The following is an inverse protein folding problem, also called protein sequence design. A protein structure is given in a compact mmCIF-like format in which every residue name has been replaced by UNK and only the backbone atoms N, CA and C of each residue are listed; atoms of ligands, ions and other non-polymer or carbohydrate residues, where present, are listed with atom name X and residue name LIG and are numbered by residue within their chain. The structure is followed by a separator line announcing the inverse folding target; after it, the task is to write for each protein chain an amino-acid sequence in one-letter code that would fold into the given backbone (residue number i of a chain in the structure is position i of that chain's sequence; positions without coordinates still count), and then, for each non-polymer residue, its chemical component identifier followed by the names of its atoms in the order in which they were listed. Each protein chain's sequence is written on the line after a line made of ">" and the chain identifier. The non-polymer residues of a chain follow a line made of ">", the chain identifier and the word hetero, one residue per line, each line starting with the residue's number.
data_IF_759695956829
#
_entry.id   IF_759695956829
#
_cell.length_a   1.000
_cell.length_b   1.000
_cell.length_c   1.000
_cell.angle_alpha   90.00
_cell.angle_beta   90.00
_cell.angle_gamma   90.00
#
_symmetry.space_group_name_H-M   'P 1'
#
loop_
_entity.id
_entity.type
_entity.pdbx_description
1 polymer ?
#
# COMPACT_ATOMS: atom_id res chain seq x y z
N UNK A 1 5.45 4.86 7.90
CA UNK A 1 4.16 4.36 8.66
C UNK A 1 4.43 3.12 9.22
N UNK A 2 4.54 2.50 10.53
CA UNK A 2 4.05 1.17 10.72
C UNK A 2 3.06 0.63 9.71
N UNK A 3 3.24 -1.36 9.67
CA UNK A 3 2.65 -2.21 9.02
C UNK A 3 1.14 -1.76 10.00
N UNK A 4 1.57 -2.52 11.41
CA UNK A 4 0.52 -2.82 11.86
C UNK A 4 -0.32 -1.35 12.06
N UNK A 5 0.31 -0.20 12.14
CA UNK A 5 -0.84 1.31 11.83
C UNK A 5 -1.31 1.09 10.31
N UNK A 6 -0.77 0.24 9.65
CA UNK A 6 -1.44 0.54 8.02
C UNK A 6 -2.58 -0.17 8.59
N UNK A 7 -2.15 -1.55 8.25
CA UNK A 7 -3.81 -2.24 8.50
C UNK A 7 -4.71 -1.80 9.57
N UNK A 8 -4.17 -1.08 10.64
CA UNK A 8 -5.31 -0.91 11.68
C UNK A 8 -5.88 0.31 10.71
N UNK A 9 -5.51 0.95 9.94
CA UNK A 9 -6.18 1.91 9.51
C UNK A 9 -6.65 1.85 8.21
N UNK A 10 -6.22 0.76 7.76
CA UNK A 10 -7.22 0.02 6.14
C UNK A 10 -8.45 -0.36 6.98
N UNK A 11 -8.45 -1.14 7.89
CA UNK A 11 -9.78 -1.95 8.37
C UNK A 11 -11.13 -0.29 9.27
N UNK A 12 -10.61 0.47 9.52
CA UNK A 12 -11.17 1.43 9.66
C UNK A 12 -11.74 2.41 8.52
N UNK A 13 -11.13 2.51 7.47
CA UNK A 13 -11.57 2.86 6.15
C UNK A 13 -12.33 1.74 5.68
N UNK A 14 -12.09 0.23 5.67
CA UNK A 14 -13.02 0.28 5.10
C UNK A 14 -14.67 -0.28 5.49
N UNK A 15 -14.28 0.08 7.07
CA UNK A 15 -15.96 -0.28 7.81
C UNK A 15 -16.91 1.34 7.49
N UNK A 16 -15.73 2.74 7.19
CA UNK A 16 -16.13 3.63 6.68
C UNK A 16 -16.95 3.37 5.75
N UNK A 17 -15.66 3.29 4.71
CA UNK A 17 -16.43 3.01 3.37
C UNK A 17 -17.84 2.04 2.82
N UNK A 18 -18.06 1.09 3.84
CA UNK A 18 -19.15 0.11 3.88
C UNK A 18 -20.79 0.93 3.58
N UNK A 19 -20.40 2.34 4.50
CA UNK A 19 -21.69 3.41 4.93
C UNK A 19 -22.15 3.70 3.70
N UNK A 20 -21.05 3.94 2.62
CA UNK A 20 -21.40 4.63 1.59
C UNK A 20 -22.20 3.97 0.32
N UNK A 21 -23.18 4.80 -0.45
CA UNK A 21 -23.67 3.56 -1.62
C UNK A 21 -22.57 4.33 -3.17
N UNK A 22 -21.80 4.80 -2.83
CA UNK A 22 -21.08 5.48 -4.29
C UNK A 22 -19.79 4.81 -3.81
N UNK A 23 -19.08 5.24 -5.09
CA UNK A 23 -17.56 5.68 -5.16
C UNK A 23 -16.85 6.92 -4.28
N UNK A 24 -15.74 6.03 -3.52
CA UNK A 24 -15.25 6.82 -2.50
C UNK A 24 -13.65 6.92 -3.15
N UNK A 25 -12.88 8.23 -3.19
CA UNK A 25 -11.73 8.25 -3.35
C UNK A 25 -10.95 8.27 -1.95
N UNK A 26 -9.79 7.48 -1.93
CA UNK A 26 -8.42 7.45 -0.99
C UNK A 26 -7.41 8.19 -0.66
N UNK A 27 -7.40 8.90 -0.21
CA UNK A 27 -6.12 9.86 -0.14
C UNK A 27 -4.72 9.57 1.02
N UNK A 28 -3.87 10.14 0.72
CA UNK A 28 -2.59 9.63 1.71
C UNK A 28 -2.06 11.22 1.43
N UNK A 29 -2.13 11.75 2.94
CA UNK A 29 -1.71 13.20 3.34
C UNK A 29 -0.44 13.26 3.71
N UNK A 30 0.44 14.30 3.46
CA UNK A 30 2.03 14.52 3.59
C UNK A 30 2.20 13.77 4.99
N UNK A 31 1.68 13.84 6.03
CA UNK A 31 1.89 13.07 7.04
C UNK A 31 2.09 11.53 7.42
N UNK A 32 1.31 11.30 6.09
CA UNK A 32 1.48 9.69 5.95
C UNK A 32 -0.13 9.02 6.92
N UNK A 33 -1.15 9.95 6.77
CA UNK A 33 -2.22 9.45 7.18
C UNK A 33 -3.25 8.96 6.10
N UNK A 34 -4.45 7.85 5.79
CA UNK A 34 -5.19 7.43 4.86
C UNK A 34 -6.43 8.23 5.38
N UNK A 35 -6.81 9.12 4.23
CA UNK A 35 -8.54 9.46 4.56
C UNK A 35 -9.48 9.03 3.02
N UNK A 36 -10.77 9.44 2.98
CA UNK A 36 -10.93 9.02 1.98
C UNK A 36 -12.54 10.45 2.08
N UNK A 37 -12.31 10.89 0.67
CA UNK A 37 -13.03 12.05 0.71
C UNK A 37 -14.34 11.59 -0.84
N UNK A 38 -14.93 12.69 -1.50
CA UNK A 38 -15.84 11.99 -2.78
C UNK A 38 -14.77 12.24 -3.56
N UNK A 39 -15.19 11.67 -5.42
CA UNK A 39 -14.54 11.63 -6.18
C UNK A 39 -14.07 13.07 -6.77
N UNK A 40 -14.64 13.71 -6.25
CA UNK A 40 -14.52 15.01 -7.04
C UNK A 40 -13.59 16.21 -6.53
N UNK A 41 -13.72 15.79 -5.12
CA UNK A 41 -12.35 16.20 -3.89
C UNK A 41 -11.16 15.82 -4.60
N UNK A 42 -10.86 17.07 -5.55
CA UNK A 42 -9.07 17.04 -6.24
C UNK A 42 -8.73 17.83 -4.68
N UNK A 43 -7.78 16.46 -4.36
CA UNK A 43 -7.00 16.52 -2.90
C UNK A 43 -5.40 16.77 -3.45
N UNK A 44 -5.11 16.59 -4.26
CA UNK A 44 -3.64 16.64 -4.76
C UNK A 44 -2.99 18.31 -4.11
N UNK A 45 -3.89 19.44 -5.11
CA UNK A 45 -3.74 20.61 -4.99
C UNK A 45 -3.14 21.16 -3.34
N UNK A 46 -3.65 19.99 -2.60
CA UNK A 46 -3.49 20.52 -1.18
C UNK A 46 -1.94 19.19 -0.76
N UNK A 47 -1.63 18.59 -1.35
CA UNK A 47 -0.43 17.57 -1.02
C UNK A 47 -0.56 16.51 -0.77
N UNK A 48 -2.20 16.17 -0.76
CA UNK A 48 -2.45 14.85 -0.85
C UNK A 48 -1.88 14.29 -2.19
N UNK A 49 -1.71 12.90 -1.83
CA UNK A 49 -1.36 11.82 -3.06
C UNK A 49 -2.46 11.18 -3.25
N UNK A 50 -2.44 10.68 -4.08
CA UNK A 50 -4.00 9.93 -4.74
C UNK A 50 -3.92 8.16 -4.32
N UNK A 51 -4.21 7.41 -3.92
CA UNK A 51 -4.31 6.28 -3.73
C UNK A 51 -5.13 4.96 -4.54
N UNK A 52 -6.38 5.46 -4.46
CA UNK A 52 -7.25 4.82 -5.05
C UNK A 52 -9.13 4.88 -5.12
N UNK A 53 -9.97 5.27 -6.63
CA UNK A 53 -11.35 5.37 -6.03
C UNK A 53 -12.07 4.01 -6.14
N UNK A 54 -12.10 3.54 -5.05
CA UNK A 54 -13.35 2.66 -4.90
C UNK A 54 -14.30 2.27 -4.74
N UNK A 55 -15.22 1.22 -4.82
CA UNK A 55 -16.85 1.29 -4.39
C UNK A 55 -16.59 -0.15 -3.24
N UNK A 56 -17.05 0.37 -2.05
CA UNK A 56 -17.25 -0.54 -1.05
C UNK A 56 -16.19 -1.63 -1.10
N UNK A 57 -14.90 -1.51 -1.09
CA UNK A 57 -13.55 -2.17 -1.43
C UNK A 57 -13.23 -2.64 -0.07
N UNK A 58 -12.96 -4.28 -0.55
CA UNK A 58 -12.51 -5.45 1.24
C UNK A 58 -11.51 -4.94 1.46
N UNK A 59 -10.72 -5.83 2.47
CA UNK A 59 -9.61 -4.74 3.14
C UNK A 59 -8.24 -5.48 2.39
N UNK A 60 -7.70 -6.41 1.44
CA UNK A 60 -7.45 -6.68 0.41
C UNK A 60 -7.12 -6.14 -0.51
N UNK A 61 -7.92 -5.71 -1.07
CA UNK A 61 -8.13 -4.49 -2.26
C UNK A 61 -7.21 -3.46 -1.41
N UNK A 62 -8.09 -2.55 -0.79
CA UNK A 62 -7.61 -2.03 -0.31
C UNK A 62 -5.82 -1.76 0.45
N UNK A 63 -5.62 -2.77 1.05
CA UNK A 63 -4.46 -2.85 1.47
C UNK A 63 -4.02 -2.78 0.05
N UNK A 64 -3.97 -3.53 -0.97
CA UNK A 64 -3.00 -3.63 -2.09
C UNK A 64 -2.68 -2.14 -2.82
N UNK A 65 -3.82 -1.10 -2.96
CA UNK A 65 -3.49 -0.47 -3.15
C UNK A 65 -2.92 0.97 -2.49
N UNK A 66 -3.03 0.56 -1.14
CA UNK A 66 -2.24 1.63 -0.34
C UNK A 66 -0.74 1.23 -0.39
N UNK A 67 -0.40 -0.22 -0.30
CA UNK A 67 1.16 -0.12 -0.59
C UNK A 67 1.76 -0.03 -1.70
N UNK A 68 1.41 0.25 -2.49
CA UNK A 68 2.08 0.72 -3.98
C UNK A 68 2.38 2.54 -3.82
N UNK A 69 2.07 3.30 -2.66
CA UNK A 69 2.14 4.69 -2.40
C UNK A 69 2.61 4.85 -1.17
N UNK A 70 1.97 3.99 0.01
CA UNK A 70 2.41 4.40 1.45
C UNK A 70 3.77 3.43 1.60
N UNK A 71 4.77 4.70 2.68
CA UNK A 71 5.72 4.13 2.51
C UNK A 71 5.87 3.50 3.78
N UNK A 72 5.87 1.92 3.64
CA UNK A 72 5.63 1.17 4.86
C UNK A 72 6.82 0.62 5.56
N UNK A 73 6.86 1.16 6.55
CA UNK A 73 8.24 0.19 7.65
C UNK A 73 7.40 -0.99 8.57
N UNK A 74 8.18 -2.05 8.05
CA UNK A 74 7.61 -3.19 8.86
C UNK A 74 7.72 -2.69 10.46
N UNK A 75 7.54 -3.48 11.33
CA UNK A 75 7.52 -3.21 12.51
C UNK A 75 8.39 -4.59 13.09
N UNK A 76 9.02 -4.42 14.23
CA UNK A 76 10.00 -5.65 14.97
C UNK A 76 9.11 -6.34 15.65
N UNK A 77 8.88 -7.59 15.55
CA UNK A 77 10.25 -8.43 15.00
C UNK A 77 10.20 -8.82 13.29
N UNK A 78 9.41 -8.64 13.08
CA UNK A 78 8.98 -8.90 11.58
C UNK A 78 10.43 -8.74 10.40
N UNK A 79 11.45 -7.14 10.87
CA UNK A 79 12.70 -6.88 10.61
C UNK A 79 13.17 -8.22 10.48
N UNK A 80 13.85 -8.54 10.92
CA UNK A 80 14.45 -9.50 10.84
C UNK A 80 14.44 -11.28 10.27
N UNK A 81 12.99 -11.56 10.78
CA UNK A 81 12.34 -12.68 9.68
C UNK A 81 12.06 -12.64 8.68
N UNK A 82 11.87 -11.15 7.86
CA UNK A 82 11.92 -11.18 6.27
C UNK A 82 13.34 -10.79 5.59
N UNK A 83 13.83 -10.39 6.43
CA UNK A 83 15.59 -10.00 6.42
C UNK A 83 16.70 -11.74 6.48
N UNK A 84 15.92 -12.78 6.79
CA UNK A 84 16.10 -13.97 6.87
C UNK A 84 15.60 -15.40 5.48
N UNK A 85 14.92 -14.20 4.91
CA UNK A 85 14.00 -14.91 3.64
C UNK A 85 15.00 -14.28 2.70
N UNK A 86 15.90 -15.29 2.20
CA UNK A 86 17.11 -15.14 1.50
C UNK A 86 16.46 -14.90 0.27
N UNK A 87 16.16 -14.18 -0.65
CA UNK A 87 15.84 -13.88 -1.80
C UNK A 87 16.77 -14.71 -2.56
N UNK A 88 16.52 -16.00 -3.21
CA UNK A 88 17.12 -16.85 -4.39
C UNK A 88 17.96 -16.06 -5.05
N UNK A 89 19.79 -15.93 -4.55
CA UNK A 89 20.41 -14.84 -5.68
C UNK A 89 20.09 -15.48 -6.87
N UNK A 90 19.88 -15.08 -8.16
CA UNK A 90 19.76 -15.72 -9.56
C UNK A 90 21.08 -16.09 -9.57
N UNK A 91 21.47 -17.53 -9.65
CA UNK A 91 22.67 -18.32 -10.21
C UNK A 91 23.06 -17.97 -11.18
N UNK A 92 24.22 -16.95 -10.96
CA UNK A 92 24.81 -15.93 -12.29
C UNK A 92 25.64 -17.73 -11.90
N UNK A 93 25.48 -18.67 -12.14
CA UNK A 93 26.32 -19.96 -12.90
C UNK A 93 26.35 -20.21 -14.50
N UNK A 94 27.31 -19.64 -15.09
CA UNK A 94 27.83 -19.61 -16.47
C UNK A 94 27.47 -20.86 -17.40
N UNK A 95 26.97 -20.00 -18.60
CA UNK A 95 27.46 -20.50 -19.95
C UNK A 95 27.02 -19.59 -21.15
N UNK A 96 27.75 -18.86 -20.92
CA UNK A 96 28.56 -17.98 -22.08
C UNK A 96 29.39 -18.58 -22.84
N UNK A 97 28.87 -20.10 -23.77
CA UNK A 97 29.49 -20.48 -24.57
C UNK A 97 30.32 -19.52 -25.57
N UNK A 98 31.35 -19.05 -25.18
CA UNK A 98 32.12 -18.65 -26.72
C UNK A 98 32.60 -19.55 -27.54
N UNK A 99 31.75 -20.09 -28.69
CA UNK A 99 31.97 -20.32 -29.81
C UNK A 99 32.53 -19.41 -30.84
N UNK A 100 33.46 -19.67 -31.50
CA UNK A 100 34.24 -18.68 -32.59
C UNK A 100 33.45 -19.01 -34.23
#
# INVERSE_FOLDING_TARGET
>A
MKLAALESRVEEIVSELAQFHGYRTVWLSERGKLVHAEPEDMLEDRGFRYVATLFQPSREELTAAALEVVPVELDEPLRPAMASWDTPLPSLDGNLVAAL
#
